data_IF_073903056699
#
_entry.id   IF_073903056699
#
_cell.length_a   1.000
_cell.length_b   1.000
_cell.length_c   1.000
_cell.angle_alpha   90.00
_cell.angle_beta   90.00
_cell.angle_gamma   90.00
#
_symmetry.space_group_name_H-M   'P 1'
#
loop_
_entity.id
_entity.type
_entity.pdbx_description
1 polymer ?
#
# COMPACT_ATOMS: atom_id res chain seq x y z
N UNK A 1 18.92 -1.57 6.92
CA UNK A 1 18.73 -0.32 7.26
C UNK A 1 17.62 0.12 7.72
N UNK A 2 17.18 0.33 9.11
CA UNK A 2 15.59 0.51 9.72
C UNK A 2 15.10 1.13 8.69
N UNK A 3 15.14 2.52 8.31
CA UNK A 3 14.10 2.75 7.74
C UNK A 3 13.30 2.10 6.32
N UNK A 4 14.08 1.59 5.81
CA UNK A 4 13.21 0.76 4.19
C UNK A 4 12.80 -0.02 4.69
N UNK A 5 13.07 -0.36 6.12
CA UNK A 5 12.20 -1.75 6.88
C UNK A 5 10.76 -1.20 6.81
N UNK A 6 10.90 -0.25 7.86
CA UNK A 6 9.72 0.15 8.19
C UNK A 6 8.81 1.17 7.22
N UNK A 7 9.24 1.48 5.97
CA UNK A 7 8.26 1.90 4.85
C UNK A 7 7.87 0.63 4.52
N UNK A 8 8.72 -0.44 4.20
CA UNK A 8 8.06 -1.97 3.53
C UNK A 8 6.55 -2.59 4.58
N UNK A 9 7.25 -2.18 6.03
CA UNK A 9 6.21 -2.96 6.63
C UNK A 9 5.06 -2.01 6.76
N UNK A 10 5.30 -0.76 6.83
CA UNK A 10 3.94 0.34 6.78
C UNK A 10 3.15 -0.14 5.50
N UNK A 11 3.58 0.43 4.26
CA UNK A 11 2.87 -0.41 3.29
C UNK A 11 1.99 -1.31 3.06
N UNK A 12 2.65 -2.55 3.86
CA UNK A 12 1.98 -3.67 3.86
C UNK A 12 0.81 -3.41 4.83
N UNK A 13 1.17 -2.90 5.85
CA UNK A 13 -0.01 -2.62 6.92
C UNK A 13 -1.51 -1.79 5.87
N UNK A 14 -1.03 -0.86 5.78
CA UNK A 14 -1.98 -0.02 5.12
C UNK A 14 -2.64 -0.78 3.79
N UNK A 15 -1.89 -1.67 2.75
CA UNK A 15 -2.63 -1.94 1.74
C UNK A 15 -3.64 -3.11 2.29
N UNK A 16 -3.31 -3.65 3.46
CA UNK A 16 -3.78 -5.39 3.83
C UNK A 16 -5.38 -4.22 4.53
N UNK A 17 -5.09 -3.02 5.41
CA UNK A 17 -6.62 -2.48 5.76
C UNK A 17 -7.25 -1.94 4.86
N UNK A 18 -6.58 -1.07 3.72
CA UNK A 18 -7.60 -1.24 2.65
C UNK A 18 -8.26 -2.00 1.93
N UNK A 19 -7.82 -3.06 2.01
CA UNK A 19 -8.64 -4.71 1.30
C UNK A 19 -9.55 -5.09 2.05
N UNK A 20 -9.10 -5.20 3.81
CA UNK A 20 -10.26 -5.57 4.59
C UNK A 20 -11.44 -4.50 4.40
N UNK A 21 -11.08 -3.06 4.68
CA UNK A 21 -12.57 -1.82 4.38
C UNK A 21 -13.30 -2.52 3.17
N UNK A 22 -12.02 -2.46 1.68
CA UNK A 22 -13.29 -2.50 0.59
C UNK A 22 -13.78 -4.30 0.52
N UNK A 23 -13.64 -4.97 1.42
CA UNK A 23 -14.13 -6.39 1.74
C UNK A 23 -15.33 -5.73 2.52
N UNK A 24 -15.00 -5.41 3.49
CA UNK A 24 -16.44 -4.68 4.50
C UNK A 24 -17.93 -3.80 3.57
N UNK A 25 -16.99 -3.40 2.67
CA UNK A 25 -17.97 -2.04 1.52
C UNK A 25 -18.75 -3.01 1.02
N UNK A 26 -17.93 -4.19 0.58
CA UNK A 26 -19.05 -5.10 -0.34
C UNK A 26 -20.03 -5.99 0.20
N UNK A 27 -19.24 -6.03 1.56
CA UNK A 27 -20.52 -6.81 1.90
C UNK A 27 -21.24 -6.33 2.49
N UNK A 28 -21.53 -4.97 2.41
CA UNK A 28 -22.53 -4.01 3.23
C UNK A 28 -23.76 -3.61 1.58
N UNK A 29 -22.87 -3.33 0.59
CA UNK A 29 -23.52 -3.50 -0.42
C UNK A 29 -24.49 -4.42 -0.68
N UNK A 30 -23.84 -5.54 -0.45
CA UNK A 30 -24.90 -6.71 -0.83
C UNK A 30 -26.57 -6.51 0.51
N UNK A 31 -25.73 -6.25 1.28
CA UNK A 31 -26.73 -5.94 2.26
C UNK A 31 -27.60 -4.49 2.30
N UNK A 32 -27.24 -4.27 1.23
CA UNK A 32 -28.34 -3.11 0.50
C UNK A 32 -28.09 -1.86 1.51
N UNK A 33 -27.12 -2.01 2.42
CA UNK A 33 -26.38 -0.49 3.47
C UNK A 33 -25.78 0.26 2.56
N UNK A 34 -26.07 1.41 1.73
CA UNK A 34 -25.32 2.09 1.24
C UNK A 34 -24.46 2.86 1.74
N UNK A 35 -24.97 3.42 2.63
CA UNK A 35 -24.29 4.56 3.86
C UNK A 35 -22.59 3.86 4.19
N UNK A 36 -22.78 2.80 4.80
CA UNK A 36 -21.73 1.93 5.20
C UNK A 36 -20.87 1.31 4.25
N UNK A 37 -21.30 1.20 2.53
CA UNK A 37 -20.36 0.29 2.32
C UNK A 37 -19.63 1.72 1.27
N UNK A 38 -20.35 3.22 1.52
CA UNK A 38 -19.43 4.44 1.20
C UNK A 38 -18.91 4.51 2.23
N UNK A 39 -19.12 4.38 3.41
CA UNK A 39 -17.89 5.09 4.54
C UNK A 39 -16.47 4.07 4.57
N UNK A 40 -16.94 2.91 4.20
CA UNK A 40 -16.03 1.52 4.53
C UNK A 40 -15.15 1.88 2.85
N UNK A 41 -15.79 1.97 1.61
CA UNK A 41 -14.68 2.44 0.59
C UNK A 41 -13.98 4.09 0.79
N UNK A 42 -14.62 4.78 1.29
CA UNK A 42 -13.62 6.01 1.93
C UNK A 42 -12.61 5.81 2.90
N UNK A 43 -12.60 4.86 3.33
CA UNK A 43 -11.66 4.68 4.49
C UNK A 43 -10.68 3.38 3.42
N UNK A 44 -10.83 2.49 2.75
CA UNK A 44 -10.51 1.84 1.94
C UNK A 44 -9.53 3.09 1.08
N UNK A 45 -10.11 4.15 0.44
CA UNK A 45 -9.09 4.93 -0.30
C UNK A 45 -8.26 5.33 0.27
N UNK A 46 -8.25 6.26 1.63
CA UNK A 46 -7.61 7.07 2.13
C UNK A 46 -6.81 5.94 2.86
N UNK A 47 -6.59 4.79 2.82
CA UNK A 47 -5.36 3.50 3.49
C UNK A 47 -4.82 3.66 2.31
N UNK A 48 -5.29 3.45 1.20
CA UNK A 48 -4.75 2.82 -0.12
C UNK A 48 -3.48 4.39 -0.78
N UNK A 49 -4.51 5.74 -0.40
CA UNK A 49 -3.49 6.72 -0.48
C UNK A 49 -2.07 7.10 0.89
N UNK A 50 -2.52 6.34 1.76
CA UNK A 50 -0.95 6.59 2.72
C UNK A 50 0.13 5.97 2.39
N UNK A 51 -0.51 4.19 1.78
CA UNK A 51 0.47 3.34 1.22
C UNK A 51 1.47 4.01 -0.31
N UNK A 52 0.17 4.64 -0.86
CA UNK A 52 1.19 5.61 -2.00
C UNK A 52 2.04 6.35 -1.43
N UNK A 53 1.92 7.37 -0.16
CA UNK A 53 2.63 7.98 0.09
C UNK A 53 3.80 7.54 0.85
N UNK A 54 3.81 6.21 1.42
CA UNK A 54 4.72 6.05 1.78
C UNK A 54 5.60 5.14 1.01
N UNK A 55 5.12 4.65 0.13
CA UNK A 55 5.31 4.02 -1.31
C UNK A 55 6.93 5.26 -1.74
N UNK A 56 6.50 6.83 -2.07
CA UNK A 56 6.32 7.56 -2.77
C UNK A 56 7.71 7.72 -1.66
N UNK A 57 7.67 8.27 -0.34
CA UNK A 57 8.81 8.12 0.47
C UNK A 57 9.85 7.56 0.04
N UNK A 58 9.27 6.33 0.78
CA UNK A 58 10.88 4.96 0.22
C UNK A 58 11.79 4.84 -1.14
N UNK A 59 10.41 5.42 -2.27
CA UNK A 59 11.39 5.60 -3.66
C UNK A 59 12.48 7.05 -3.44
N UNK A 60 12.01 7.76 -2.65
CA UNK A 60 12.78 9.23 -2.62
C UNK A 60 14.23 9.11 -1.79
N UNK A 61 13.74 7.89 -0.47
CA UNK A 61 14.78 7.77 0.35
C UNK A 61 15.85 7.14 -0.50
N UNK A 62 15.61 5.64 -1.19
CA UNK A 62 16.27 4.72 -1.57
C UNK A 62 17.43 5.78 -3.18
N UNK A 63 16.76 6.31 -3.70
CA UNK A 63 17.27 7.27 -4.72
C UNK A 63 18.37 7.93 -3.76
N UNK A 64 18.00 8.51 -2.73
CA UNK A 64 19.39 9.64 -1.90
C UNK A 64 20.31 8.29 -1.50
N UNK A 65 19.71 6.99 -0.97
CA UNK A 65 21.06 6.04 -0.37
C UNK A 65 22.34 5.96 -1.55
N UNK A 66 21.51 5.34 -2.96
CA UNK A 66 22.12 5.07 -4.23
C UNK A 66 22.88 6.28 -4.04
N UNK A 67 22.89 7.54 -4.45
CA UNK A 67 24.12 8.49 -4.74
C UNK A 67 24.86 8.62 -3.58
N UNK A 68 24.31 8.16 -2.23
CA UNK A 68 25.59 8.26 -1.38
C UNK A 68 26.47 6.81 -0.62
N UNK A 69 26.07 5.87 -1.21
CA UNK A 69 26.33 4.32 -0.72
C UNK A 69 26.35 3.58 -2.22
N UNK A 70 27.08 3.49 -3.06
CA UNK A 70 26.78 2.99 -4.24
C UNK A 70 26.97 1.85 -4.16
N UNK A 71 27.48 1.06 -3.09
CA UNK A 71 27.03 -0.56 -2.59
C UNK A 71 26.02 -1.22 -1.86
N UNK A 72 24.69 -0.67 -2.19
CA UNK A 72 23.52 -0.90 -1.22
C UNK A 72 23.29 -2.49 -1.47
N UNK A 73 23.25 -2.98 0.14
CA UNK A 73 23.03 -4.81 -0.17
C UNK A 73 21.78 -4.95 -0.84
N UNK A 74 22.57 -6.37 -1.42
CA UNK A 74 21.94 -6.56 -2.41
C UNK A 74 20.54 -7.78 -1.99
N UNK A 75 20.47 -8.02 -0.64
CA UNK A 75 19.16 -8.53 0.11
C UNK A 75 18.10 -7.64 0.31
N UNK A 76 18.78 -6.32 0.56
CA UNK A 76 17.84 -5.09 0.79
C UNK A 76 17.14 -4.38 -0.05
N UNK A 77 17.77 -4.32 -1.83
CA UNK A 77 17.18 -4.24 -2.95
C UNK A 77 16.43 -5.52 -3.23
N UNK A 78 16.71 -6.42 -2.79
CA UNK A 78 15.59 -7.57 -3.44
C UNK A 78 14.40 -7.64 -2.37
N UNK A 79 14.66 -7.07 -1.21
CA UNK A 79 13.32 -7.16 -0.77
C UNK A 79 11.98 -5.78 -0.78
N UNK A 80 13.01 -4.69 -1.18
CA UNK A 80 12.46 -3.32 -1.67
C UNK A 80 12.24 -3.55 -2.84
N UNK A 81 12.09 -4.70 -3.82
CA UNK A 81 11.75 -4.63 -5.17
C UNK A 81 10.18 -5.70 -4.90
N UNK A 82 10.69 -7.01 -4.27
CA UNK A 82 9.54 -7.28 -3.91
C UNK A 82 8.28 -6.54 -3.07
N UNK A 83 8.56 -5.40 -2.51
CA UNK A 83 7.55 -4.58 -2.02
C UNK A 83 6.53 -3.92 -2.59
N UNK A 84 7.52 -3.47 -3.56
CA UNK A 84 7.12 -2.75 -4.87
C UNK A 84 6.66 -3.04 -5.85
N UNK A 85 6.76 -4.74 -6.33
CA UNK A 85 5.89 -5.29 -7.05
C UNK A 85 4.93 -5.90 -6.20
N UNK A 86 4.66 -6.15 -5.00
CA UNK A 86 3.49 -6.65 -4.52
C UNK A 86 2.60 -4.93 -4.23
N UNK A 87 3.19 -4.15 -4.21
CA UNK A 87 2.01 -2.61 -3.80
C UNK A 87 1.91 -2.39 -5.30
N UNK A 88 2.19 -2.49 -6.46
CA UNK A 88 1.67 -2.35 -7.02
C UNK A 88 0.56 -3.38 -7.75
N UNK A 89 0.83 -4.84 -7.50
CA UNK A 89 -0.42 -5.35 -7.75
C UNK A 89 -1.49 -5.61 -6.92
N UNK A 90 -1.04 -5.12 -5.86
CA UNK A 90 -2.46 -5.20 -4.67
C UNK A 90 -3.07 -3.82 -5.10
N UNK A 91 -2.31 -2.82 -5.05
CA UNK A 91 -3.11 -1.11 -5.23
C UNK A 91 -3.69 -1.50 -6.66
N UNK A 92 -3.83 -2.52 -7.52
CA UNK A 92 -4.08 -2.45 -8.93
C UNK A 92 -5.16 -3.50 -8.28
N UNK A 93 -5.43 -4.36 -7.86
CA UNK A 93 -6.44 -4.86 -7.33
C UNK A 93 -7.92 -4.37 -6.34
N UNK A 94 -7.01 -3.98 -5.25
CA UNK A 94 -7.94 -3.04 -4.37
C UNK A 94 -8.76 -1.90 -5.12
N UNK A 95 -7.92 -1.33 -6.34
CA UNK A 95 -8.72 -0.10 -7.29
C UNK A 95 -9.77 -0.89 -7.99
N UNK A 96 -9.53 -1.92 -8.31
CA UNK A 96 -10.18 -2.54 -8.66
C UNK A 96 -11.66 -2.74 -8.03
N UNK A 97 -11.45 -3.63 -7.22
CA UNK A 97 -12.84 -3.38 -6.20
C UNK A 97 -13.62 -2.12 -5.59
N UNK A 98 -12.66 -1.30 -5.78
CA UNK A 98 -13.31 0.17 -4.97
C UNK A 98 -14.22 0.72 -6.32
N UNK A 99 -13.66 0.28 -7.72
CA UNK A 99 -14.64 0.60 -9.17
C UNK A 99 -16.23 -0.48 -8.84
N UNK A 100 -15.96 -1.47 -8.25
CA UNK A 100 -17.55 -2.32 -8.19
C UNK A 100 -18.31 -1.60 -7.35
#
# INVERSE_FOLDING_TARGET
>A
MKKIKDYVDGIEDELCSAKEYMEKALWYKAKDNSERYSRYKEMSIQELGHASNLHQFAVEDIEKLEKVYPDIPQDMLDKWNKSHNEFVEKTAWIRQMQNM
#
